data_IF_084233640393
#
_entry.id   IF_084233640393
#
_cell.length_a   1.000
_cell.length_b   1.000
_cell.length_c   1.000
_cell.angle_alpha   90.00
_cell.angle_beta   90.00
_cell.angle_gamma   90.00
#
_symmetry.space_group_name_H-M   'P 1'
#
loop_
_entity.id
_entity.type
_entity.pdbx_description
1 polymer ?
#
# COMPACT_ATOMS: atom_id res chain seq x y z
N UNK A 1 -32.28 20.28 16.53
CA UNK A 1 -32.79 20.07 15.24
C UNK A 1 -32.04 19.45 15.15
N UNK A 2 -31.34 17.91 14.99
CA UNK A 2 -30.18 17.59 14.37
C UNK A 2 -30.02 17.47 12.49
N UNK A 3 -29.16 18.48 11.87
CA UNK A 3 -29.71 18.80 10.63
C UNK A 3 -29.37 17.06 10.28
N UNK A 4 -30.00 16.91 8.73
CA UNK A 4 -30.38 15.38 8.69
C UNK A 4 -28.51 15.98 7.68
N UNK A 5 -27.69 14.76 7.59
CA UNK A 5 -26.89 14.72 6.56
C UNK A 5 -27.08 14.26 4.93
N UNK A 6 -27.99 13.71 5.14
CA UNK A 6 -28.65 13.88 3.37
C UNK A 6 -29.21 14.84 3.06
N UNK A 7 -29.62 15.69 4.04
CA UNK A 7 -29.89 17.33 3.41
C UNK A 7 -28.71 17.84 3.23
N UNK A 8 -27.51 18.26 4.06
CA UNK A 8 -26.84 18.76 3.88
C UNK A 8 -25.71 18.26 2.46
N UNK A 9 -25.51 17.05 2.96
CA UNK A 9 -24.66 16.63 1.15
C UNK A 9 -25.41 16.87 0.08
N UNK A 10 -27.01 17.23 0.12
CA UNK A 10 -27.86 17.70 -1.37
C UNK A 10 -27.42 19.12 -1.72
N UNK A 11 -27.73 19.50 -0.78
CA UNK A 11 -27.27 21.23 -0.71
C UNK A 11 -26.26 21.15 -1.35
N UNK A 12 -24.86 20.97 -0.63
CA UNK A 12 -23.70 20.73 -0.76
C UNK A 12 -23.44 20.52 -2.25
N UNK A 13 -23.84 19.61 -2.93
CA UNK A 13 -24.05 19.13 -4.26
C UNK A 13 -24.60 19.79 -5.45
N UNK A 14 -25.65 20.92 -4.68
CA UNK A 14 -26.48 21.90 -5.59
C UNK A 14 -27.71 21.22 -6.05
N UNK A 15 -28.15 20.84 -5.15
CA UNK A 15 -29.24 19.93 -5.13
C UNK A 15 -29.51 18.59 -5.90
N UNK A 16 -28.33 17.96 -6.75
CA UNK A 16 -28.24 17.19 -7.62
C UNK A 16 -27.61 15.78 -7.44
N UNK A 17 -28.71 15.03 -7.40
CA UNK A 17 -28.93 13.77 -6.90
C UNK A 17 -27.45 13.12 -7.38
N UNK A 18 -27.17 13.39 -9.24
CA UNK A 18 -26.07 12.73 -9.70
C UNK A 18 -24.95 13.31 -9.25
N UNK A 19 -24.90 14.52 -8.60
CA UNK A 19 -23.24 14.86 -7.86
C UNK A 19 -23.35 14.04 -6.76
N UNK A 20 -23.81 13.96 -5.99
CA UNK A 20 -24.40 13.11 -4.56
C UNK A 20 -23.53 11.63 -4.95
N UNK A 21 -24.22 11.03 -6.06
CA UNK A 21 -23.78 9.77 -6.43
C UNK A 21 -21.91 9.45 -6.39
N UNK A 22 -21.88 10.93 -7.67
CA UNK A 22 -20.54 11.07 -7.87
C UNK A 22 -19.58 11.18 -6.88
N UNK A 23 -19.86 11.98 -6.22
CA UNK A 23 -19.61 12.18 -4.80
C UNK A 23 -18.79 10.94 -3.92
N UNK A 24 -20.40 10.43 -3.47
CA UNK A 24 -20.23 9.11 -2.64
C UNK A 24 -19.33 7.81 -3.67
N UNK A 25 -19.80 7.54 -4.47
CA UNK A 25 -18.77 6.92 -5.53
C UNK A 25 -17.37 7.46 -5.36
N UNK A 26 -16.89 8.52 -5.56
CA UNK A 26 -15.42 9.69 -5.49
C UNK A 26 -14.95 8.99 -4.14
N UNK A 27 -15.92 8.74 -2.69
CA UNK A 27 -15.78 8.81 -1.17
C UNK A 27 -15.07 6.89 -1.50
N UNK A 28 -16.12 6.21 -1.64
CA UNK A 28 -15.88 4.65 -1.70
C UNK A 28 -14.36 4.42 -2.55
N UNK A 29 -14.48 5.47 -3.96
CA UNK A 29 -12.78 5.43 -4.13
C UNK A 29 -11.45 5.80 -3.57
N UNK A 30 -12.20 6.33 -2.53
CA UNK A 30 -11.11 7.45 -2.24
C UNK A 30 -10.35 6.71 -0.93
N UNK A 31 -9.37 6.05 -0.77
CA UNK A 31 -8.55 5.74 0.84
C UNK A 31 -7.70 6.53 0.99
N UNK A 32 -7.83 7.11 2.35
CA UNK A 32 -6.94 8.19 3.00
C UNK A 32 -6.10 7.66 3.86
N UNK A 33 -4.37 7.77 3.81
CA UNK A 33 -3.94 7.09 4.46
C UNK A 33 -3.09 8.43 5.53
N UNK A 34 -3.16 8.52 6.85
CA UNK A 34 -2.73 9.44 7.34
C UNK A 34 -1.61 9.52 8.14
N UNK A 35 -0.02 9.27 8.11
CA UNK A 35 1.08 9.40 8.73
C UNK A 35 1.44 10.48 9.33
N UNK A 36 2.32 10.49 10.08
CA UNK A 36 3.23 11.84 10.58
C UNK A 36 3.99 11.77 9.59
N UNK A 37 3.58 13.03 8.84
CA UNK A 37 4.45 13.74 7.47
C UNK A 37 3.95 13.46 6.33
N UNK A 38 3.41 12.12 6.15
CA UNK A 38 3.22 11.59 4.81
C UNK A 38 1.41 11.68 4.62
N UNK A 39 0.22 12.06 3.46
CA UNK A 39 -0.81 11.49 3.47
C UNK A 39 -1.04 10.74 1.62
N UNK A 40 -1.49 9.85 1.62
CA UNK A 40 -1.87 8.87 0.34
C UNK A 40 -3.08 9.24 0.32
N UNK A 41 -3.40 9.51 -1.46
CA UNK A 41 -4.84 9.27 -1.58
C UNK A 41 -5.18 8.76 -3.21
N UNK A 42 -5.94 7.43 -3.01
CA UNK A 42 -6.34 7.26 -4.55
C UNK A 42 -7.42 7.94 -5.07
N UNK A 43 -7.80 7.70 -6.19
CA UNK A 43 -9.03 8.86 -6.74
C UNK A 43 -8.89 8.63 -8.14
N UNK A 44 -10.21 7.74 -8.39
CA UNK A 44 -10.08 7.51 -9.97
C UNK A 44 -9.02 6.74 -10.37
N UNK A 45 -8.90 5.48 -9.28
CA UNK A 45 -7.65 4.45 -9.88
C UNK A 45 -6.29 5.23 -10.08
N UNK A 46 -6.04 6.74 -10.00
CA UNK A 46 -4.71 7.26 -9.66
C UNK A 46 -4.60 7.79 -8.27
N UNK A 47 -3.41 7.35 -7.82
CA UNK A 47 -2.79 8.40 -6.85
C UNK A 47 -2.31 9.47 -6.74
N UNK A 48 -2.90 10.03 -5.12
CA UNK A 48 -2.04 11.09 -4.92
C UNK A 48 -1.45 10.83 -3.69
N UNK A 49 -0.25 12.15 -3.68
CA UNK A 49 0.46 11.90 -2.27
C UNK A 49 0.63 13.93 -1.80
N UNK A 50 0.49 14.11 -0.68
CA UNK A 50 1.25 15.16 -0.13
C UNK A 50 1.84 15.17 1.27
N UNK A 51 2.66 16.08 2.33
CA UNK A 51 3.21 16.08 3.28
C UNK A 51 4.67 15.83 2.64
N UNK A 52 5.58 15.77 3.86
CA UNK A 52 7.14 15.95 3.21
C UNK A 52 7.84 14.31 3.91
N UNK A 53 8.60 14.65 3.12
CA UNK A 53 9.74 13.14 3.08
C UNK A 53 11.23 13.22 2.21
N UNK A 54 12.07 12.92 3.24
CA UNK A 54 13.30 12.75 2.34
C UNK A 54 13.91 11.81 1.62
N UNK A 55 13.25 10.46 2.03
CA UNK A 55 13.42 9.07 1.37
C UNK A 55 12.97 8.65 0.12
N UNK A 56 11.67 9.85 0.08
CA UNK A 56 11.03 9.28 -1.69
C UNK A 56 9.75 8.71 -1.70
N UNK A 57 9.26 8.15 -0.32
CA UNK A 57 7.89 7.87 -0.04
C UNK A 57 6.69 8.76 -0.95
N UNK A 58 6.91 9.71 -1.37
CA UNK A 58 6.02 10.82 -1.47
C UNK A 58 5.50 9.87 -2.92
N UNK A 59 7.05 9.30 -3.51
CA UNK A 59 6.64 8.67 -5.16
C UNK A 59 6.61 9.67 -6.22
N UNK A 60 6.98 11.22 -5.72
CA UNK A 60 6.85 12.36 -7.27
C UNK A 60 8.31 12.48 -7.35
N UNK A 61 9.47 11.86 -7.09
CA UNK A 61 10.82 11.84 -7.68
C UNK A 61 11.86 12.88 -6.66
N UNK A 62 13.11 12.85 -6.99
CA UNK A 62 14.26 13.27 -5.85
C UNK A 62 14.14 14.49 -5.71
N UNK A 63 13.69 15.16 -6.61
CA UNK A 63 13.22 17.08 -6.17
C UNK A 63 12.42 17.25 -5.33
N UNK A 64 11.20 16.61 -5.14
CA UNK A 64 10.33 16.79 -3.93
C UNK A 64 10.63 16.46 -2.49
N UNK A 65 10.78 17.36 -1.46
CA UNK A 65 10.87 17.08 0.06
C UNK A 65 9.94 17.44 0.81
N UNK A 66 9.12 17.96 0.41
CA UNK A 66 7.98 18.85 0.74
C UNK A 66 6.92 18.55 -0.48
N UNK A 67 5.86 18.76 -0.57
CA UNK A 67 4.63 18.54 -0.74
C UNK A 67 3.27 19.17 -0.43
N UNK A 68 2.83 20.03 -0.57
CA UNK A 68 1.74 20.98 0.88
C UNK A 68 0.12 20.80 -0.27
N UNK A 69 -0.13 19.84 -1.37
CA UNK A 69 -1.33 19.47 -1.96
C UNK A 69 -1.42 18.07 -2.60
N UNK A 70 -2.22 17.81 -2.95
CA UNK A 70 -1.91 16.36 -3.41
C UNK A 70 -1.64 16.14 -4.67
N UNK A 71 -0.27 15.93 -5.12
CA UNK A 71 0.32 15.99 -6.02
C UNK A 71 0.27 14.44 -6.96
N UNK A 72 -0.61 14.23 -7.83
CA UNK A 72 -0.45 13.19 -8.38
C UNK A 72 0.94 12.12 -8.96
N UNK A 73 0.73 11.02 -8.44
CA UNK A 73 2.15 10.21 -8.42
C UNK A 73 1.93 9.81 -10.04
N UNK A 74 3.40 9.77 -10.09
CA UNK A 74 3.67 9.26 -12.33
C UNK A 74 4.17 7.82 -11.88
N UNK A 75 3.41 6.65 -12.65
CA UNK A 75 4.03 5.69 -12.94
C UNK A 75 4.77 4.72 -14.12
N UNK A 76 5.33 4.07 -13.99
CA UNK A 76 6.10 3.57 -15.63
C UNK A 76 5.03 3.60 -16.85
N UNK A 77 3.69 2.53 -16.36
CA UNK A 77 2.61 1.98 -16.62
C UNK A 77 1.30 2.49 -16.51
N UNK A 78 0.66 2.87 -17.45
CA UNK A 78 -0.80 3.09 -16.96
C UNK A 78 -1.19 2.50 -15.80
N UNK A 79 -1.30 3.12 -14.32
CA UNK A 79 -1.81 2.70 -13.12
C UNK A 79 -2.83 2.78 -12.80
N UNK A 80 -3.64 1.38 -12.44
CA UNK A 80 -4.83 1.57 -12.05
C UNK A 80 -4.73 1.11 -10.75
N UNK A 81 -4.27 1.88 -9.48
CA UNK A 81 -4.11 1.68 -8.44
C UNK A 81 -5.30 1.13 -7.90
N UNK A 82 -5.48 0.10 -7.03
CA UNK A 82 -6.70 -0.39 -6.81
C UNK A 82 -6.60 -0.76 -5.04
N UNK A 83 -5.62 -0.85 -4.35
CA UNK A 83 -4.53 -0.89 -3.14
C UNK A 83 -3.66 -0.33 -2.73
N UNK A 84 -3.20 0.34 -1.54
CA UNK A 84 -2.27 0.95 -1.19
C UNK A 84 -2.03 1.09 0.28
N UNK A 85 -0.36 0.78 0.95
CA UNK A 85 -0.20 1.03 2.03
C UNK A 85 1.03 1.46 2.29
N UNK A 86 1.46 2.52 3.29
CA UNK A 86 2.47 3.61 3.33
C UNK A 86 2.46 3.18 5.05
N UNK A 87 4.05 3.22 4.94
CA UNK A 87 4.85 3.63 6.49
C UNK A 87 5.34 5.25 6.10
N UNK A 88 6.19 5.47 7.67
CA UNK A 88 6.96 6.38 7.10
C UNK A 88 8.19 6.68 6.19
N UNK A 89 8.48 5.16 5.78
CA UNK A 89 9.94 5.44 5.24
C UNK A 89 9.35 4.97 3.49
N UNK A 90 8.61 3.94 3.35
CA UNK A 90 7.59 3.38 1.90
C UNK A 90 6.41 3.30 1.96
N UNK A 91 5.86 3.32 1.01
CA UNK A 91 4.79 3.13 -0.15
C UNK A 91 4.78 1.87 -1.03
N UNK A 92 3.71 1.08 -0.98
CA UNK A 92 3.48 0.00 -1.43
C UNK A 92 2.00 0.03 -2.41
N UNK A 93 2.09 -0.36 -3.62
CA UNK A 93 1.11 -0.38 -4.47
C UNK A 93 0.34 -1.48 -5.51
N UNK A 94 -0.97 -1.91 -5.31
CA UNK A 94 -1.11 -2.47 -5.73
C UNK A 94 -2.31 -2.49 -6.95
N UNK A 95 -1.77 -2.62 -8.13
CA UNK A 95 -2.26 -2.64 -9.52
C UNK A 95 -3.84 -2.89 -9.52
N UNK A 96 -4.71 -3.15 -10.37
CA UNK A 96 -5.79 -3.70 -10.76
C UNK A 96 -5.34 -5.23 -11.54
N UNK A 97 -4.02 -5.14 -12.13
CA UNK A 97 -3.53 -6.30 -12.87
C UNK A 97 -2.90 -7.01 -11.63
N UNK A 98 -2.55 -6.64 -10.59
CA UNK A 98 -2.00 -7.52 -9.77
C UNK A 98 -0.57 -7.30 -9.86
N UNK A 99 0.28 -6.23 -10.12
CA UNK A 99 1.19 -5.81 -10.12
C UNK A 99 1.47 -5.12 -9.01
N UNK A 100 2.58 -5.34 -8.64
CA UNK A 100 3.27 -4.88 -6.91
C UNK A 100 3.98 -3.50 -7.18
N UNK A 101 4.07 -1.87 -6.95
CA UNK A 101 4.99 -0.62 -7.05
C UNK A 101 5.30 -0.81 -5.65
N UNK A 102 6.83 0.25 -5.02
CA UNK A 102 6.96 0.61 -4.17
C UNK A 102 7.68 1.66 -4.28
N UNK A 103 7.99 2.80 -3.53
CA UNK A 103 9.05 3.53 -3.26
C UNK A 103 9.26 4.04 -2.11
N UNK A 104 10.47 4.50 -1.85
CA UNK A 104 10.28 4.63 -0.22
C UNK A 104 12.42 4.52 -0.46
N UNK A 105 12.58 4.59 0.87
CA UNK A 105 13.70 4.09 1.96
C UNK A 105 13.67 2.34 1.34
N UNK A 106 14.83 2.25 1.00
CA UNK A 106 15.18 0.29 0.98
C UNK A 106 16.68 0.10 1.21
N UNK A 107 17.11 0.73 2.20
CA UNK A 107 18.15 0.60 2.96
C UNK A 107 18.33 -0.33 3.71
N UNK A 108 16.82 -1.15 4.02
CA UNK A 108 16.29 -1.60 4.91
C UNK A 108 15.33 -2.83 3.75
N UNK A 109 15.38 -2.93 2.64
CA UNK A 109 14.99 -3.94 1.99
C UNK A 109 13.75 -4.29 1.90
N UNK A 110 13.02 -2.99 2.41
CA UNK A 110 11.07 -2.63 2.95
C UNK A 110 10.88 -2.74 1.60
N UNK A 111 11.13 -1.99 0.38
CA UNK A 111 10.66 -1.56 -1.01
C UNK A 111 10.76 -3.09 -2.04
N UNK A 112 11.59 -3.90 -1.61
CA UNK A 112 11.43 -5.29 -2.01
C UNK A 112 12.54 -5.59 -3.37
N UNK A 113 13.58 -4.49 -3.34
CA UNK A 113 14.70 -4.27 -4.27
C UNK A 113 15.76 -4.89 -4.17
N UNK A 114 16.87 -5.99 -4.29
CA UNK A 114 17.46 -6.29 -3.80
C UNK A 114 19.01 -5.60 -5.16
N UNK A 115 18.53 -4.71 -5.73
CA UNK A 115 19.49 -3.99 -6.94
C UNK A 115 20.06 -3.12 -6.45
N UNK A 116 19.52 -2.39 -5.03
CA UNK A 116 19.79 -0.74 -4.60
C UNK A 116 19.76 -1.17 -3.34
N UNK A 117 20.27 -0.10 -2.68
CA UNK A 117 19.84 0.35 -1.17
C UNK A 117 20.12 1.44 -1.28
N UNK A 118 19.47 2.07 -1.96
CA UNK A 118 19.41 3.83 -2.05
C UNK A 118 17.29 3.87 -2.17
N UNK A 119 17.33 5.38 -1.70
CA UNK A 119 15.98 5.66 -1.76
C UNK A 119 15.36 5.31 -3.54
N UNK A 120 14.43 4.92 -3.43
CA UNK A 120 13.28 4.62 -4.58
C UNK A 120 12.59 5.82 -4.71
N UNK A 121 12.37 7.27 -5.49
CA UNK A 121 11.90 8.07 -5.61
C UNK A 121 10.55 8.24 -6.55
N UNK A 122 10.57 6.98 -7.26
CA UNK A 122 9.21 7.28 -8.25
C UNK A 122 8.94 5.50 -7.89
N UNK A 123 7.23 5.36 -7.99
CA UNK A 123 7.11 3.56 -8.13
C UNK A 123 7.59 2.89 -9.07
N UNK A 124 8.19 1.58 -8.24
CA UNK A 124 9.29 1.03 -9.10
C UNK A 124 8.66 -0.66 -9.11
N UNK A 125 8.58 -1.21 -10.17
CA UNK A 125 7.86 -2.58 -9.88
C UNK A 125 8.81 -3.26 -9.47
N UNK A 126 7.91 -4.35 -8.42
CA UNK A 126 8.92 -5.00 -7.76
C UNK A 126 9.59 -6.42 -8.44
N UNK A 127 10.31 -6.77 -9.08
CA UNK A 127 10.42 -7.68 -9.78
C UNK A 127 10.16 -9.08 -9.67
N UNK A 128 10.44 -9.47 -8.70
CA UNK A 128 10.21 -10.88 -8.24
C UNK A 128 9.12 -11.10 -7.19
N UNK A 129 7.92 -10.09 -7.78
CA UNK A 129 6.56 -10.43 -7.50
C UNK A 129 6.00 -10.57 -9.30
N UNK A 130 6.74 -10.63 -10.29
CA UNK A 130 5.88 -10.21 -11.43
C UNK A 130 5.80 -11.70 -12.15
N UNK A 131 4.53 -11.33 -12.27
CA UNK A 131 4.01 -12.75 -12.47
C UNK A 131 2.91 -13.09 -11.27
N UNK A 132 2.82 -13.14 -10.05
CA UNK A 132 2.56 -13.06 -8.96
C UNK A 132 1.31 -12.06 -9.06
N UNK A 133 -0.09 -12.08 -9.15
CA UNK A 133 -1.20 -10.88 -9.08
C UNK A 133 -1.37 -10.85 -7.69
N UNK A 134 -0.85 -9.82 -6.91
CA UNK A 134 -1.23 -9.49 -5.83
C UNK A 134 -3.00 -8.46 -5.65
N UNK A 135 -3.27 -9.31 -4.33
CA UNK A 135 -4.72 -7.76 -4.07
C UNK A 135 -4.25 -6.73 -2.78
N UNK A 136 -3.42 -7.31 -2.09
CA UNK A 136 -3.39 -6.33 -0.64
C UNK A 136 -1.71 -6.53 -0.43
N UNK A 137 -1.37 -5.19 -0.33
CA UNK A 137 -0.16 -5.17 0.58
C UNK A 137 -0.10 -4.22 1.90
N UNK A 138 0.78 -4.62 3.09
CA UNK A 138 1.04 -3.35 4.05
C UNK A 138 2.01 -3.52 4.30
N UNK A 139 2.23 -2.12 4.84
CA UNK A 139 3.91 -1.46 4.65
C UNK A 139 3.76 -1.65 6.54
N UNK A 140 5.24 -2.13 7.00
CA UNK A 140 5.35 -1.92 8.57
C UNK A 140 6.26 -1.07 8.60
N UNK A 141 7.20 -0.62 9.53
CA UNK A 141 8.24 0.18 9.59
C UNK A 141 9.71 0.14 8.22
N UNK A 142 9.78 -0.79 8.37
CA UNK A 142 10.99 -1.40 8.12
C UNK A 142 10.87 -2.66 6.97
N UNK A 143 9.84 -3.11 7.02
CA UNK A 143 9.73 -4.23 5.97
C UNK A 143 8.07 -3.87 4.93
N UNK A 144 7.65 -5.04 3.86
CA UNK A 144 6.28 -5.05 3.80
C UNK A 144 5.93 -6.32 3.64
N UNK A 145 4.24 -6.55 3.61
CA UNK A 145 3.87 -8.20 3.61
C UNK A 145 2.95 -7.65 2.28
N UNK A 146 3.12 -9.02 1.41
CA UNK A 146 1.91 -9.20 -0.03
C UNK A 146 0.89 -10.03 -0.05
N UNK A 147 -0.24 -9.75 0.01
CA UNK A 147 -1.01 -11.03 -0.30
C UNK A 147 -1.48 -11.14 -1.65
N UNK A 148 -1.25 -12.30 -2.35
CA UNK A 148 -1.76 -13.13 -3.31
C UNK A 148 -3.10 -12.87 -3.38
N UNK A 149 -3.90 -13.05 -5.15
CA UNK A 149 -4.73 -13.51 -5.40
C UNK A 149 -5.45 -14.61 -5.06
N UNK A 150 -4.05 -15.63 -5.01
CA UNK A 150 -4.11 -17.05 -4.35
C UNK A 150 -4.21 -17.20 -3.00
N UNK A 151 -4.19 -16.09 -2.32
CA UNK A 151 -3.95 -16.19 -0.30
C UNK A 151 -2.41 -16.69 0.08
N UNK A 152 -1.50 -16.74 -0.59
CA UNK A 152 0.03 -16.50 -0.56
C UNK A 152 -0.09 -15.58 -0.04
N UNK A 153 1.08 -15.22 1.48
CA UNK A 153 1.99 -14.24 2.17
C UNK A 153 3.39 -14.16 1.60
N UNK A 154 3.51 -13.46 1.08
CA UNK A 154 4.65 -12.69 0.47
C UNK A 154 5.70 -11.82 1.60
N UNK A 155 6.91 -11.61 2.07
CA UNK A 155 7.19 -10.80 2.88
C UNK A 155 8.96 -10.50 2.43
N UNK A 156 9.19 -9.13 2.53
CA UNK A 156 10.63 -8.58 2.58
C UNK A 156 10.69 -7.49 3.35
N UNK A 157 12.25 -7.01 3.60
CA UNK A 157 12.42 -6.25 4.37
C UNK A 157 13.40 -6.35 5.55
N UNK A 158 13.28 -5.91 6.55
CA UNK A 158 14.13 -5.86 7.75
C UNK A 158 13.41 -7.36 8.86
N UNK A 159 14.42 -8.37 9.61
CA UNK A 159 14.13 -9.21 10.10
C UNK A 159 14.78 -9.57 11.44
N UNK A 160 15.14 -8.70 11.82
CA UNK A 160 15.53 -8.32 13.24
C UNK A 160 14.79 -8.78 14.49
N UNK A 161 13.32 -8.95 14.73
CA UNK A 161 12.45 -9.51 15.03
C UNK A 161 11.59 -10.62 14.69
N UNK A 162 11.83 -11.32 13.89
CA UNK A 162 11.05 -12.01 13.31
C UNK A 162 9.71 -12.22 12.44
N UNK A 163 9.77 -10.53 12.46
CA UNK A 163 8.48 -9.88 11.62
C UNK A 163 8.30 -10.27 10.13
N UNK A 164 9.45 -11.35 9.41
CA UNK A 164 9.10 -11.60 8.33
C UNK A 164 7.82 -13.04 8.01
N UNK A 165 8.21 -13.65 9.39
CA UNK A 165 7.51 -14.69 10.13
C UNK A 165 8.38 -16.05 9.03
N UNK A 166 9.55 -16.00 8.93
CA UNK A 166 10.04 -17.03 8.13
C UNK A 166 11.01 -18.58 8.45
N UNK A 167 10.53 -18.41 10.36
CA UNK A 167 11.46 -19.10 11.28
C UNK A 167 12.75 -18.72 11.22
N UNK A 168 13.13 -17.56 11.35
CA UNK A 168 14.92 -17.05 11.48
C UNK A 168 14.49 -15.42 11.41
N UNK A 169 15.83 -14.89 12.07
CA UNK A 169 15.39 -13.29 12.01
C UNK A 169 16.74 -12.64 10.96
N UNK A 170 16.58 -13.43 10.13
CA UNK A 170 17.58 -13.36 8.39
C UNK A 170 16.77 -11.65 7.84
N UNK A 171 16.77 -10.65 7.32
CA UNK A 171 16.72 -9.87 6.37
C UNK A 171 16.45 -10.38 4.96
N UNK A 172 15.13 -9.78 4.54
CA UNK A 172 14.90 -10.59 3.09
C UNK A 172 14.83 -9.72 1.91
N UNK A 173 16.01 -9.45 0.90
CA UNK A 173 16.07 -8.50 0.05
C UNK A 173 15.03 -8.44 -1.19
N UNK A 174 14.51 -9.63 -1.03
CA UNK A 174 13.13 -9.52 -2.19
C UNK A 174 12.20 -10.15 -1.48
N UNK A 175 10.59 -10.27 -1.75
CA UNK A 175 9.84 -10.41 -1.29
C UNK A 175 9.84 -12.40 -1.50
N UNK A 176 10.01 -12.90 -0.29
CA UNK A 176 9.46 -14.39 0.26
C UNK A 176 8.40 -15.20 0.96
N UNK A 177 8.21 -16.18 0.04
CA UNK A 177 7.11 -16.62 0.68
C UNK A 177 7.10 -17.25 1.92
N UNK A 178 6.06 -16.99 2.82
CA UNK A 178 5.62 -17.69 3.88
C UNK A 178 5.42 -18.83 3.86
N UNK A 179 6.42 -20.11 4.34
CA UNK A 179 5.97 -21.54 3.81
C UNK A 179 4.66 -21.88 4.91
N UNK A 180 4.86 -21.70 5.86
CA UNK A 180 3.91 -22.24 7.19
C UNK A 180 2.67 -21.23 6.71
N UNK A 181 2.44 -20.26 6.23
CA UNK A 181 0.69 -19.64 5.88
C UNK A 181 0.23 -20.51 4.87
N UNK A 182 1.66 -20.92 3.93
CA UNK A 182 0.69 -21.86 2.58
C UNK A 182 0.55 -22.98 2.69
N UNK A 183 1.11 -23.79 4.20
CA UNK A 183 0.55 -25.16 4.90
C UNK A 183 -0.88 -25.13 5.36
N UNK A 184 -1.54 -23.90 6.06
CA UNK A 184 -2.58 -24.00 6.92
C UNK A 184 -3.46 -23.35 6.14
N UNK A 185 -3.76 -22.44 4.89
CA UNK A 185 -4.76 -22.48 3.52
C UNK A 185 -4.51 -20.89 3.54
N UNK A 186 -5.60 -20.72 2.35
CA UNK A 186 -5.98 -19.44 1.90
C UNK A 186 -5.86 -18.23 3.02
N UNK A 187 -5.12 -17.39 2.82
CA UNK A 187 -5.32 -16.20 3.42
C UNK A 187 -5.89 -15.05 2.83
N UNK A 188 -6.99 -14.22 3.81
CA UNK A 188 -8.01 -13.44 3.03
C UNK A 188 -7.52 -12.04 3.09
N UNK A 189 -6.82 -12.09 4.54
CA UNK A 189 -6.57 -10.46 4.49
C UNK A 189 -5.40 -10.24 5.50
N UNK A 190 -4.17 -9.15 5.64
CA UNK A 190 -3.19 -9.20 6.16
C UNK A 190 -2.73 -7.58 6.48
N UNK A 191 -2.66 -7.65 7.61
CA UNK A 191 -2.56 -6.20 8.60
C UNK A 191 -0.89 -5.78 8.81
N UNK A 192 -0.71 -4.94 9.25
CA UNK A 192 0.89 -4.70 9.97
C UNK A 192 1.00 -3.56 10.81
N UNK A 193 1.55 -3.78 12.19
CA UNK A 193 1.88 -2.89 12.67
C UNK A 193 3.54 -2.58 12.61
N UNK A 194 4.34 -1.69 13.16
CA UNK A 194 5.47 -1.11 13.13
C UNK A 194 6.69 -2.71 13.01
N UNK A 195 6.03 -3.54 13.31
CA UNK A 195 7.18 -4.58 13.69
C UNK A 195 6.15 -6.33 13.49
N UNK A 196 5.35 -6.23 13.25
CA UNK A 196 4.36 -7.15 13.20
C UNK A 196 3.36 -6.87 11.71
N UNK A 197 2.91 -8.44 11.73
CA UNK A 197 1.94 -8.76 10.33
C UNK A 197 1.18 -9.78 11.21
N UNK A 198 -0.22 -9.37 10.77
CA UNK A 198 -1.48 -10.11 11.55
C UNK A 198 -2.11 -10.93 10.07
N UNK A 199 -1.94 -11.86 9.70
CA UNK A 199 -2.63 -12.85 8.98
C UNK A 199 -4.29 -13.81 9.14
N UNK A 200 -5.07 -13.40 8.77
CA UNK A 200 -6.76 -14.19 8.64
C UNK A 200 -6.56 -15.13 7.26
N UNK A 201 -7.51 -16.17 8.34
CA UNK A 201 -7.48 -17.56 6.76
C UNK A 201 -8.99 -17.24 7.35
N UNK A 202 -9.97 -18.09 6.03
CA UNK A 202 -11.42 -18.29 6.14
C UNK A 202 -11.42 -19.59 7.21
N UNK A 203 -12.34 -19.12 8.19
CA UNK A 203 -12.84 -20.43 9.05
C UNK A 203 -13.61 -21.15 8.33
N UNK A 204 -12.84 -22.80 8.15
CA UNK A 204 -13.74 -23.83 7.76
C UNK A 204 -14.52 -24.12 9.01
N UNK A 205 -15.59 -23.96 8.85
CA UNK A 205 -16.51 -24.61 10.07
C UNK A 205 -17.04 -26.55 9.01
N UNK A 206 -16.36 -26.52 10.08
CA UNK A 206 -16.63 -28.47 9.70
C UNK A 206 -17.99 -28.61 10.38
#
# INVERSE_FOLDING_TARGET
MEDNAQTVLFERCGGKWKRILRFLQSVEQSCILPLEGITLLISNSSVYSCGSSLCGVLGQGPETKLCVTFTQISFPSPAHVVQMSASHNHAAFVMQSGEVFTCGDNSSFCCGHKDTNRPIFRPRLVEAMKGIPCKQVVAGLNFTAFLTRQGHVYTCGANTHGQLGHGDTTDSPTPKIIEFLKQIGSIIQIAAGPSYVLAANQLKFL
#
